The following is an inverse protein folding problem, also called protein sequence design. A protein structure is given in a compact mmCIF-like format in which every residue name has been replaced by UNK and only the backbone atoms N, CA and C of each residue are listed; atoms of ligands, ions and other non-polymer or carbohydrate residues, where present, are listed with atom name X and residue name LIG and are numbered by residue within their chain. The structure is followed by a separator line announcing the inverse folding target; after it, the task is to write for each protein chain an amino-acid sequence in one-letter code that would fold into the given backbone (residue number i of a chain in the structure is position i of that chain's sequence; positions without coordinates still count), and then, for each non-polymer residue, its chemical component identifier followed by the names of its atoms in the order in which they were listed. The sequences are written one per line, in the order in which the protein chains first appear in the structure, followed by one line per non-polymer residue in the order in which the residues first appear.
data_IF_666665654956
#
_entry.id   IF_666665654956
#
_cell.length_a   1.000
_cell.length_b   1.000
_cell.length_c   1.000
_cell.angle_alpha   90.00
_cell.angle_beta   90.00
_cell.angle_gamma   90.00
#
_symmetry.space_group_name_H-M   'P 1'
#
loop_
_entity.id
_entity.type
_entity.pdbx_description
1 polymer ?
#
# COMPACT_ATOMS: atom_id res chain seq x y z
N UNK A 1 7.93 6.75 7.98
CA UNK A 1 8.52 5.83 8.90
C UNK A 1 7.65 7.28 10.21
N UNK A 2 7.13 6.61 11.16
CA UNK A 2 7.20 8.14 11.76
C UNK A 2 8.29 9.05 12.57
N UNK A 3 8.35 10.56 12.52
CA UNK A 3 9.32 11.45 12.64
C UNK A 3 9.95 10.80 14.27
N UNK A 4 10.84 10.79 14.38
CA UNK A 4 11.67 10.36 15.40
C UNK A 4 11.74 11.14 16.38
N UNK A 5 12.29 12.76 15.61
CA UNK A 5 11.64 13.65 16.58
C UNK A 5 10.17 14.26 16.94
N UNK A 6 9.39 14.23 15.84
CA UNK A 6 7.54 14.14 16.81
C UNK A 6 7.58 12.80 18.11
N UNK A 7 7.83 11.88 17.55
CA UNK A 7 7.90 11.12 18.56
C UNK A 7 8.42 11.52 19.90
N UNK A 8 9.51 11.44 19.84
CA UNK A 8 10.00 11.83 21.08
C UNK A 8 9.26 12.93 21.73
N UNK A 9 8.94 14.08 21.02
CA UNK A 9 8.22 15.97 21.15
C UNK A 9 7.13 15.22 22.18
N UNK A 10 6.13 14.36 21.36
CA UNK A 10 4.92 14.26 22.22
C UNK A 10 4.50 12.39 21.64
N UNK A 11 5.41 11.42 22.93
CA UNK A 11 5.26 10.16 22.53
C UNK A 11 3.80 9.68 22.98
N UNK A 12 2.72 10.41 23.37
CA UNK A 12 1.23 10.32 24.21
C UNK A 12 0.66 10.10 22.69
N UNK A 13 0.57 10.97 21.75
CA UNK A 13 0.25 10.84 20.50
C UNK A 13 0.30 9.85 19.65
N UNK A 14 1.51 8.95 19.62
CA UNK A 14 1.59 7.77 19.00
C UNK A 14 1.10 6.56 20.21
N UNK A 15 1.05 6.81 21.41
CA UNK A 15 0.30 5.62 22.45
C UNK A 15 -0.84 5.64 22.20
N UNK A 16 -1.90 6.99 21.39
CA UNK A 16 -2.75 7.13 21.26
C UNK A 16 -3.40 6.59 20.15
N UNK A 17 -2.77 6.47 19.10
CA UNK A 17 -2.76 6.06 17.18
C UNK A 17 -2.30 4.31 17.79
N UNK A 18 -1.58 3.52 18.67
CA UNK A 18 -1.31 2.60 18.92
C UNK A 18 -2.78 1.67 19.63
N UNK A 19 -3.00 2.57 20.66
CA UNK A 19 -4.82 1.75 20.86
C UNK A 19 -5.86 2.27 19.58
N UNK A 20 -5.91 3.23 19.16
CA UNK A 20 -6.74 2.92 18.14
C UNK A 20 -6.52 1.66 17.34
N UNK A 21 -6.05 1.57 16.75
CA UNK A 21 -5.20 0.50 16.09
C UNK A 21 -5.85 -0.72 16.64
N UNK A 22 -5.82 -1.09 18.18
CA UNK A 22 -5.65 -2.11 18.80
C UNK A 22 -4.16 -2.41 18.75
N UNK A 23 -3.65 -2.08 18.52
CA UNK A 23 -1.68 -2.07 18.56
C UNK A 23 -1.09 -2.03 20.00
N UNK A 24 0.56 -2.82 20.16
CA UNK A 24 0.93 -2.52 21.48
C UNK A 24 1.70 -1.27 21.59
N UNK A 25 1.26 -0.59 22.51
CA UNK A 25 1.51 0.83 22.96
C UNK A 25 2.91 0.37 23.56
N UNK A 26 3.13 -0.81 23.99
CA UNK A 26 4.71 -0.38 24.46
C UNK A 26 5.78 -0.74 23.07
N UNK A 27 5.50 -0.29 22.21
CA UNK A 27 6.54 -0.14 21.49
C UNK A 27 7.04 1.35 21.23
N UNK A 28 6.09 1.88 22.06
CA UNK A 28 6.59 3.33 21.87
C UNK A 28 7.39 3.87 22.98
N UNK A 29 7.69 2.98 24.38
CA UNK A 29 8.63 3.19 25.19
C UNK A 29 9.97 2.95 25.16
N UNK A 30 9.38 1.17 23.79
CA UNK A 30 10.98 0.56 23.54
C UNK A 30 11.83 1.68 22.62
N UNK A 31 11.03 2.44 21.57
CA UNK A 31 11.80 3.33 20.65
C UNK A 31 12.01 4.56 21.55
N UNK A 32 11.73 4.72 22.60
CA UNK A 32 12.19 6.30 23.62
C UNK A 32 13.50 5.82 24.28
N UNK A 33 13.46 4.36 24.94
CA UNK A 33 14.64 4.03 25.50
C UNK A 33 16.00 3.19 24.05
N UNK A 34 15.93 3.11 23.24
CA UNK A 34 16.58 2.94 22.04
C UNK A 34 17.57 3.75 22.04
N UNK A 35 16.53 5.50 21.84
CA UNK A 35 16.87 6.53 21.35
C UNK A 35 17.63 7.03 22.26
N UNK A 36 17.34 7.19 23.47
CA UNK A 36 17.95 7.40 25.15
C UNK A 36 19.23 6.87 24.55
N UNK A 37 19.41 5.80 24.63
CA UNK A 37 20.70 4.51 24.36
C UNK A 37 21.40 5.09 22.84
N UNK A 38 20.57 5.37 22.12
CA UNK A 38 21.66 5.84 21.33
C UNK A 38 22.12 7.37 21.31
N UNK A 39 21.23 8.18 21.85
CA UNK A 39 22.22 9.62 22.02
C UNK A 39 23.31 9.61 22.58
N UNK A 40 22.70 8.81 24.06
CA UNK A 40 24.58 8.78 24.70
C UNK A 40 25.28 7.78 24.16
N UNK A 41 25.11 6.92 23.54
CA UNK A 41 25.73 6.09 23.08
C UNK A 41 26.76 6.61 21.60
N UNK A 42 25.97 7.99 20.79
CA UNK A 42 26.76 8.60 20.22
C UNK A 42 27.55 9.94 20.43
N UNK A 43 27.30 10.56 22.07
CA UNK A 43 28.06 11.46 22.74
C UNK A 43 29.06 10.61 23.05
N UNK A 44 29.26 9.80 23.42
CA UNK A 44 30.38 8.96 23.98
C UNK A 44 30.98 8.42 23.20
N UNK A 45 30.98 8.10 22.10
CA UNK A 45 31.57 7.86 20.71
C UNK A 45 32.53 9.69 20.23
N UNK A 46 31.67 10.68 20.49
CA UNK A 46 32.17 11.57 19.69
C UNK A 46 33.11 12.26 20.75
N UNK A 47 32.82 12.14 21.90
CA UNK A 47 33.75 12.43 23.23
C UNK A 47 35.03 11.92 23.05
N UNK A 48 35.05 10.37 22.92
CA UNK A 48 36.33 9.83 22.80
C UNK A 48 37.40 9.96 21.25
N UNK A 49 36.65 10.06 20.07
CA UNK A 49 37.08 10.67 19.47
C UNK A 49 37.92 11.70 19.43
N UNK A 50 37.04 13.17 20.15
CA UNK A 50 37.87 14.49 20.28
C UNK A 50 39.15 14.25 21.08
N UNK A 51 38.62 13.23 22.28
CA UNK A 51 40.06 13.27 23.10
C UNK A 51 40.69 12.14 22.56
N UNK A 52 40.74 11.14 21.67
CA UNK A 52 41.83 10.59 20.90
C UNK A 52 41.99 11.57 19.88
N UNK A 53 41.58 12.78 19.40
CA UNK A 53 42.23 13.75 18.43
C UNK A 53 43.12 14.84 19.21
N UNK A 54 42.61 14.98 20.38
CA UNK A 54 43.57 15.48 21.19
C UNK A 54 45.09 15.15 21.47
N UNK A 55 45.05 13.89 21.98
CA UNK A 55 46.06 12.80 22.35
C UNK A 55 47.13 12.91 21.27
N UNK A 56 46.63 12.65 19.72
CA UNK A 56 47.11 12.70 19.13
C UNK A 56 48.08 13.86 18.52
N UNK A 57 47.51 15.40 19.10
CA UNK A 57 48.25 16.20 18.70
C UNK A 57 49.38 16.24 19.77
N UNK A 58 49.41 15.87 20.80
CA UNK A 58 50.31 15.67 22.10
C UNK A 58 51.39 14.99 21.40
N UNK A 59 51.34 13.68 20.97
CA UNK A 59 52.08 12.67 20.65
C UNK A 59 52.84 13.19 19.59
N UNK A 60 52.59 14.17 18.54
CA UNK A 60 53.45 14.90 17.73
C UNK A 60 54.07 15.85 18.32
N UNK A 61 53.83 16.56 19.57
CA UNK A 61 54.95 17.19 19.88
C UNK A 61 56.21 16.44 20.74
N UNK A 62 55.32 15.36 21.37
CA UNK A 62 56.00 14.71 22.01
C UNK A 62 57.70 13.95 21.71
N UNK A 63 58.97 14.02 22.29
CA UNK A 63 60.14 13.42 22.47
C UNK A 63 60.43 12.51 22.93
N UNK A 64 61.35 11.25 22.88
CA UNK A 64 62.12 10.12 23.55
C UNK A 64 60.93 9.66 24.52
N UNK A 65 61.27 9.17 25.21
CA UNK A 65 60.49 8.28 25.96
C UNK A 65 59.17 8.54 26.41
N UNK A 66 58.70 9.67 26.56
CA UNK A 66 57.35 10.34 26.64
C UNK A 66 56.84 10.43 25.43
N UNK A 67 57.39 10.42 24.40
CA UNK A 67 56.91 10.02 22.69
C UNK A 67 56.08 8.62 23.26
N UNK A 68 57.15 7.48 23.58
CA UNK A 68 56.63 6.14 23.44
C UNK A 68 55.42 5.58 24.48
N UNK A 69 55.44 6.27 25.87
CA UNK A 69 54.71 6.29 26.76
C UNK A 69 53.11 6.81 25.79
N UNK A 70 52.79 7.85 25.57
CA UNK A 70 51.85 8.58 24.89
C UNK A 70 51.51 8.02 23.43
N UNK A 71 52.36 7.00 22.54
CA UNK A 71 52.17 6.66 21.57
C UNK A 71 51.39 5.18 22.01
N UNK A 72 51.76 4.30 23.59
CA UNK A 72 50.74 3.32 23.81
C UNK A 72 49.14 3.62 24.59
N UNK A 73 49.16 4.94 24.65
CA UNK A 73 48.12 5.46 25.55
C UNK A 73 46.99 5.54 24.18
N UNK A 74 47.66 6.11 23.09
CA UNK A 74 47.21 6.59 21.49
C UNK A 74 46.52 5.44 21.19
N UNK A 75 47.14 3.93 21.39
CA UNK A 75 46.66 2.53 21.07
C UNK A 75 45.33 2.28 21.85
N UNK A 76 45.02 2.60 23.39
CA UNK A 76 44.56 2.42 24.09
C UNK A 76 42.95 2.97 23.43
N UNK A 77 43.47 4.24 23.14
CA UNK A 77 42.38 5.23 22.89
C UNK A 77 41.61 4.67 21.70
N UNK A 78 42.15 4.42 20.80
CA UNK A 78 41.63 3.64 19.28
C UNK A 78 40.98 2.75 19.81
N UNK A 79 41.21 1.78 20.54
CA UNK A 79 40.63 0.71 20.77
C UNK A 79 39.74 1.23 21.34
N UNK A 80 39.14 1.91 22.50
CA UNK A 80 37.98 2.79 22.91
C UNK A 80 37.27 3.19 21.70
N UNK A 81 37.41 4.12 21.38
CA UNK A 81 36.69 4.76 19.98
C UNK A 81 35.93 3.70 18.98
N UNK A 82 36.79 2.79 18.73
CA UNK A 82 36.38 1.62 17.73
C UNK A 82 35.12 0.74 18.32
N UNK A 83 35.44 0.26 19.88
CA UNK A 83 34.40 0.05 20.98
C UNK A 83 33.12 0.72 20.38
N UNK A 84 33.22 2.31 21.26
CA UNK A 84 32.35 3.26 20.79
C UNK A 84 31.20 3.83 19.97
N UNK A 85 32.14 3.17 18.37
CA UNK A 85 31.80 3.52 17.66
C UNK A 85 30.50 2.39 17.25
N UNK A 86 31.02 1.03 17.32
CA UNK A 86 30.34 -0.37 16.90
C UNK A 86 29.08 -0.29 18.00
N UNK A 87 29.24 0.07 19.48
CA UNK A 87 27.81 0.23 20.19
C UNK A 87 27.03 1.37 19.39
N UNK A 88 27.68 2.75 19.28
CA UNK A 88 26.59 3.61 18.56
C UNK A 88 25.99 3.20 17.48
N UNK A 89 26.72 2.23 16.68
CA UNK A 89 26.32 1.65 15.09
C UNK A 89 25.20 0.66 15.67
N UNK A 90 25.09 -0.33 16.53
CA UNK A 90 24.47 -1.06 17.04
C UNK A 90 22.79 -0.32 17.63
N UNK A 91 22.77 0.71 18.32
CA UNK A 91 21.86 1.27 19.07
C UNK A 91 21.18 2.19 17.91
N UNK A 92 21.91 2.98 16.76
CA UNK A 92 21.38 3.52 15.74
C UNK A 92 20.74 2.15 14.89
N UNK A 93 20.82 1.35 14.93
CA UNK A 93 20.63 0.11 14.01
C UNK A 93 19.09 -0.55 14.64
N UNK A 94 19.15 -0.67 15.87
CA UNK A 94 18.15 -0.75 16.61
C UNK A 94 16.83 0.51 16.83
N UNK A 95 17.38 1.12 17.00
CA UNK A 95 16.24 2.51 16.75
C UNK A 95 15.91 2.59 15.53
N UNK A 96 16.35 2.25 14.79
CA UNK A 96 15.78 2.09 13.32
C UNK A 96 14.69 0.56 12.93
N UNK A 97 15.05 -0.39 13.48
CA UNK A 97 14.42 -1.57 13.62
C UNK A 97 12.95 -1.41 14.36
N UNK A 98 13.61 -0.99 15.65
CA UNK A 98 11.88 -0.34 16.11
C UNK A 98 11.35 0.58 15.39
N UNK A 99 11.37 1.72 15.07
CA UNK A 99 10.70 2.58 14.83
C UNK A 99 9.93 2.56 13.04
N UNK A 100 10.44 1.17 12.71
CA UNK A 100 10.39 0.57 10.95
C UNK A 100 9.09 -0.43 11.94
N UNK A 101 8.58 -0.68 12.84
CA UNK A 101 7.57 -1.62 13.54
C UNK A 101 6.52 -0.28 13.58
N UNK A 102 6.56 0.69 14.26
CA UNK A 102 5.76 1.60 14.42
C UNK A 102 5.10 1.75 12.92
N UNK A 103 3.72 1.90 12.86
CA UNK A 103 2.19 1.95 11.93
C UNK A 103 2.14 3.76 12.11
N UNK A 104 1.91 4.02 10.72
CA UNK A 104 1.60 5.45 10.70
C UNK A 104 0.48 6.12 11.55
N UNK A 105 0.51 7.89 11.99
CA UNK A 105 -0.35 7.70 12.83
C UNK A 105 -1.62 8.13 12.11
N UNK A 106 -2.28 7.31 13.07
CA UNK A 106 -3.99 7.22 12.67
C UNK A 106 -4.27 9.04 12.34
N UNK A 107 -4.65 9.48 11.49
CA UNK A 107 -5.28 10.73 10.93
C UNK A 107 -6.92 10.98 11.87
N UNK A 108 -7.36 12.36 12.16
CA UNK A 108 -8.49 12.49 12.58
C UNK A 108 -9.51 12.36 12.31
N UNK A 109 -10.29 11.75 13.12
CA UNK A 109 -11.93 11.41 12.49
C UNK A 109 -12.05 10.22 12.22
N UNK A 110 -10.73 9.08 11.95
CA UNK A 110 -10.96 8.05 12.10
C UNK A 110 -11.50 7.06 13.05
N UNK A 111 -12.14 5.94 12.85
CA UNK A 111 -12.96 5.16 13.68
C UNK A 111 -12.20 4.59 14.44
N UNK A 112 -12.39 3.92 16.06
CA UNK A 112 -12.22 3.09 16.64
C UNK A 112 -11.71 1.41 16.11
N UNK A 113 -11.12 0.83 16.25
CA UNK A 113 -11.46 -0.86 16.30
C UNK A 113 -11.11 -0.94 14.68
N UNK A 114 -12.03 -2.67 14.77
CA UNK A 114 -11.12 -3.36 13.61
C UNK A 114 -12.05 -3.19 12.19
N UNK A 115 -12.21 -4.66 11.64
CA UNK A 115 -12.84 -4.61 10.43
C UNK A 115 -14.70 -3.88 10.51
N UNK A 116 -14.69 -4.91 11.57
CA UNK A 116 -16.87 -4.71 11.81
C UNK A 116 -16.37 -3.33 12.66
N UNK A 117 -16.16 -2.60 12.95
CA UNK A 117 -16.01 -1.39 13.30
C UNK A 117 -15.67 0.08 12.22
N UNK A 118 -15.81 -0.30 10.83
CA UNK A 118 -16.47 0.74 9.96
C UNK A 118 -17.27 0.75 9.60
N UNK A 119 -16.96 2.40 9.66
CA UNK A 119 -18.34 3.25 9.25
C UNK A 119 -18.95 3.81 7.97
N UNK A 120 -20.40 3.16 7.24
CA UNK A 120 -21.01 3.73 6.45
C UNK A 120 -21.29 5.34 6.32
N UNK A 121 -20.50 5.88 5.12
CA UNK A 121 -20.76 7.48 5.26
C UNK A 121 -21.65 7.74 4.34
N UNK A 122 -22.19 7.02 3.17
CA UNK A 122 -23.28 7.22 1.72
C UNK A 122 -23.81 5.29 1.24
N UNK A 123 -24.54 5.50 0.72
CA UNK A 123 -24.63 4.62 -0.28
C UNK A 123 -25.92 5.19 -1.14
N UNK A 124 -24.94 4.65 -2.47
CA UNK A 124 -25.27 4.99 -3.56
C UNK A 124 -26.31 3.75 -4.89
N UNK A 125 -27.14 4.19 -5.10
CA UNK A 125 -28.15 3.13 -6.05
C UNK A 125 -28.62 2.80 -5.36
N UNK A 126 -29.37 2.30 -5.83
CA UNK A 126 -30.48 1.08 -5.00
C UNK A 126 -30.46 -0.85 -5.52
N UNK A 127 -29.63 -1.78 -5.03
CA UNK A 127 -29.73 -3.44 -5.06
C UNK A 127 -30.91 -3.66 -5.76
N UNK A 128 -30.86 -4.28 -7.38
CA UNK A 128 -32.16 -5.02 -7.92
C UNK A 128 -32.78 -5.92 -7.37
N UNK A 129 -33.72 -6.16 -7.83
CA UNK A 129 -35.02 -6.92 -6.84
C UNK A 129 -35.18 -7.86 -8.03
N UNK A 130 -34.22 -8.75 -8.29
CA UNK A 130 -34.36 -9.97 -8.87
C UNK A 130 -35.91 -11.14 -8.73
N UNK A 131 -36.43 -11.00 -7.68
CA UNK A 131 -37.71 -11.31 -7.56
C UNK A 131 -38.77 -11.19 -7.65
N UNK A 132 -38.64 -9.66 -8.20
CA UNK A 132 -39.92 -8.82 -8.47
C UNK A 132 -39.73 -8.62 -10.53
N UNK A 133 -38.41 -9.28 -10.52
CA UNK A 133 -38.30 -9.49 -12.22
C UNK A 133 -37.95 -10.54 -12.24
N UNK A 134 -38.73 -11.65 -11.76
CA UNK A 134 -39.31 -13.23 -11.87
C UNK A 134 -37.88 -14.27 -12.15
N UNK A 135 -36.94 -13.68 -11.50
CA UNK A 135 -35.71 -15.07 -11.56
C UNK A 135 -34.81 -14.81 -10.29
N UNK A 136 -34.01 -15.98 -10.17
CA UNK A 136 -33.54 -15.95 -8.73
C UNK A 136 -31.76 -15.29 -9.53
N UNK A 137 -30.69 -14.44 -9.37
CA UNK A 137 -29.79 -14.20 -10.10
C UNK A 137 -28.82 -15.42 -9.21
N UNK A 138 -28.05 -15.78 -10.56
CA UNK A 138 -26.86 -16.77 -10.86
C UNK A 138 -25.65 -16.01 -9.93
N UNK A 139 -24.53 -16.62 -9.66
CA UNK A 139 -23.19 -16.62 -9.12
C UNK A 139 -22.43 -15.56 -10.44
N UNK A 140 -21.44 -15.42 -9.84
CA UNK A 140 -20.32 -14.56 -11.20
C UNK A 140 -19.61 -15.52 -11.66
N UNK A 141 -19.53 -16.96 -11.03
CA UNK A 141 -18.91 -18.11 -11.13
C UNK A 141 -19.95 -18.73 -12.24
N UNK A 142 -20.54 -19.00 -12.28
CA UNK A 142 -21.77 -19.26 -12.78
C UNK A 142 -22.13 -18.79 -14.33
N UNK A 143 -22.19 -17.87 -13.98
CA UNK A 143 -21.95 -16.71 -14.98
C UNK A 143 -20.73 -17.24 -15.98
N UNK A 144 -19.77 -16.64 -15.10
CA UNK A 144 -18.01 -16.81 -15.92
C UNK A 144 -18.39 -17.89 -16.79
N UNK A 145 -18.90 -19.21 -16.09
CA UNK A 145 -18.84 -20.43 -16.98
C UNK A 145 -19.79 -20.72 -18.34
N UNK A 146 -21.33 -20.11 -18.12
CA UNK A 146 -22.17 -19.55 -18.82
C UNK A 146 -21.70 -19.40 -20.54
N UNK A 147 -20.69 -17.84 -19.95
CA UNK A 147 -20.68 -16.86 -20.75
C UNK A 147 -19.14 -17.50 -21.65
N UNK A 148 -18.57 -18.60 -20.80
CA UNK A 148 -16.83 -19.17 -21.43
C UNK A 148 -15.80 -18.01 -20.74
N UNK A 149 -16.20 -17.23 -20.28
CA UNK A 149 -15.73 -16.10 -18.97
C UNK A 149 -14.44 -16.81 -18.33
N UNK A 150 -14.85 -17.60 -17.50
CA UNK A 150 -14.15 -17.68 -16.47
C UNK A 150 -13.60 -19.54 -16.67
N UNK A 151 -12.55 -19.87 -15.59
CA UNK A 151 -12.36 -21.35 -16.43
C UNK A 151 -11.38 -21.66 -15.06
N UNK A 152 -11.89 -21.87 -13.91
CA UNK A 152 -11.19 -22.68 -12.68
C UNK A 152 -10.61 -23.55 -12.62
N UNK A 153 -11.41 -24.24 -13.66
CA UNK A 153 -10.48 -26.12 -13.67
C UNK A 153 -9.61 -26.48 -14.66
N UNK A 154 -9.24 -25.39 -15.38
CA UNK A 154 -7.77 -25.04 -16.18
C UNK A 154 -6.75 -24.50 -15.41
N UNK A 155 -7.54 -23.71 -14.50
CA UNK A 155 -6.42 -22.51 -13.59
C UNK A 155 -5.63 -23.58 -12.37
N UNK A 156 -6.95 -24.50 -11.75
CA UNK A 156 -6.06 -24.86 -10.80
C UNK A 156 -5.44 -26.13 -11.48
N UNK A 157 -5.81 -27.39 -12.30
CA UNK A 157 -4.71 -27.81 -13.29
C UNK A 157 -3.39 -27.15 -13.55
N UNK A 158 -3.03 -25.94 -13.45
CA UNK A 158 -2.16 -25.53 -14.01
C UNK A 158 -1.35 -24.96 -13.00
N UNK A 159 -2.13 -24.00 -12.03
CA UNK A 159 -1.39 -23.42 -11.33
C UNK A 159 -1.76 -23.37 -9.66
N UNK A 160 -2.66 -24.57 -9.46
CA UNK A 160 -3.69 -24.91 -8.05
C UNK A 160 -4.65 -24.03 -7.85
N UNK A 161 -5.21 -24.29 -6.99
CA UNK A 161 -6.40 -23.20 -6.50
C UNK A 161 -6.18 -21.81 -6.52
N UNK A 162 -7.80 -20.98 -6.99
CA UNK A 162 -7.31 -19.95 -6.70
C UNK A 162 -5.99 -19.32 -7.83
N UNK A 163 -6.61 -19.92 -8.58
CA UNK A 163 -5.97 -19.29 -10.29
C UNK A 163 -6.80 -19.24 -11.20
N UNK A 164 -7.29 -18.80 -11.67
CA UNK A 164 -8.49 -18.23 -12.51
C UNK A 164 -7.89 -18.58 -14.20
N UNK A 165 -8.22 -19.09 -15.18
CA UNK A 165 -8.25 -18.20 -16.33
C UNK A 165 -9.07 -17.36 -16.93
N UNK A 166 -8.98 -16.75 -17.10
CA UNK A 166 -10.16 -15.21 -17.61
C UNK A 166 -10.32 -15.48 -19.18
N UNK A 167 -10.97 -16.14 -20.14
CA UNK A 167 -11.16 -16.53 -21.29
C UNK A 167 -12.44 -15.75 -22.48
N UNK A 168 -11.89 -15.75 -23.22
CA UNK A 168 -13.09 -15.34 -24.48
C UNK A 168 -14.05 -13.69 -24.17
N UNK A 169 -14.97 -14.46 -24.00
CA UNK A 169 -15.79 -12.76 -23.49
C UNK A 169 -15.05 -12.23 -21.40
N UNK A 170 -14.65 -13.02 -20.84
CA UNK A 170 -14.34 -12.38 -19.37
C UNK A 170 -13.04 -12.17 -19.76
N UNK A 171 -11.91 -12.46 -20.65
CA UNK A 171 -10.94 -11.58 -20.72
C UNK A 171 -11.28 -10.13 -21.35
N UNK A 172 -12.32 -10.57 -22.37
CA UNK A 172 -12.39 -8.68 -23.11
C UNK A 172 -13.23 -8.14 -22.32
N UNK A 173 -13.87 -8.53 -20.79
CA UNK A 173 -14.16 -7.57 -20.04
C UNK A 173 -13.71 -6.86 -19.08
N UNK A 174 -12.37 -8.34 -18.85
CA UNK A 174 -11.45 -7.21 -18.04
C UNK A 174 -10.55 -6.51 -18.34
N UNK A 175 -10.05 -6.26 -19.94
CA UNK A 175 -9.21 -5.48 -20.52
C UNK A 175 -9.83 -4.98 -20.92
N UNK A 176 -10.99 -4.54 -20.88
CA UNK A 176 -11.90 -3.38 -21.35
C UNK A 176 -12.17 -2.62 -20.22
N UNK A 177 -12.06 -3.27 -18.83
CA UNK A 177 -12.73 -2.44 -17.61
C UNK A 177 -10.82 -2.22 -17.90
N UNK A 178 -9.72 -2.87 -17.75
CA UNK A 178 -8.58 -1.89 -17.33
C UNK A 178 -8.10 -0.62 -18.48
N UNK A 179 -8.70 -1.23 -19.46
CA UNK A 179 -8.30 0.22 -20.70
C UNK A 179 -9.28 1.57 -20.61
N UNK A 180 -10.57 1.16 -19.99
CA UNK A 180 -11.62 2.03 -19.41
C UNK A 180 -10.95 2.94 -18.22
N UNK A 181 -10.61 2.61 -17.24
CA UNK A 181 -10.01 2.85 -15.81
C UNK A 181 -8.95 3.69 -16.57
N UNK A 182 -7.99 3.13 -16.86
CA UNK A 182 -6.55 4.07 -17.72
C UNK A 182 -6.55 5.31 -18.58
N UNK A 183 -8.19 5.42 -19.44
CA UNK A 183 -8.91 6.30 -20.24
C UNK A 183 -8.89 7.24 -19.31
N UNK A 184 -10.04 7.40 -17.85
CA UNK A 184 -10.37 7.93 -16.69
C UNK A 184 -9.00 8.81 -16.70
N UNK A 185 -8.30 7.86 -15.96
CA UNK A 185 -7.18 8.67 -15.02
C UNK A 185 -6.22 9.19 -16.31
N UNK A 186 -5.65 8.84 -17.46
CA UNK A 186 -5.36 10.15 -18.22
C UNK A 186 -6.04 11.26 -18.53
N UNK A 187 -7.97 11.50 -18.18
CA UNK A 187 -8.27 12.73 -18.54
C UNK A 187 -8.44 12.95 -17.25
N UNK A 188 -7.74 12.54 -16.16
CA UNK A 188 -7.72 13.45 -15.00
C UNK A 188 -5.97 13.70 -14.91
N UNK A 189 -5.14 13.75 -15.87
CA UNK A 189 -4.32 14.25 -15.75
C UNK A 189 -2.92 13.06 -15.30
N UNK A 190 -3.70 12.12 -14.69
CA UNK A 190 -2.15 10.93 -14.67
C UNK A 190 -1.32 10.13 -15.64
N UNK A 191 -0.19 10.33 -15.01
CA UNK A 191 0.61 9.53 -16.30
C UNK A 191 0.41 8.35 -16.26
N UNK A 192 0.04 7.50 -17.37
CA UNK A 192 0.19 6.15 -17.26
C UNK A 192 1.46 5.79 -17.29
N UNK A 193 1.09 4.33 -16.28
CA UNK A 193 2.41 3.79 -16.18
C UNK A 193 2.51 2.08 -16.26
N UNK A 194 3.25 1.49 -16.57
CA UNK A 194 3.37 0.09 -16.55
C UNK A 194 4.70 -0.63 -15.75
N UNK A 195 4.27 -0.72 -14.35
CA UNK A 195 5.59 -1.02 -13.59
C UNK A 195 5.76 -2.43 -13.22
N UNK A 196 7.12 -2.42 -13.08
CA UNK A 196 8.05 -3.59 -12.91
C UNK A 196 6.93 -4.42 -11.81
N UNK A 197 6.92 -5.46 -11.80
CA UNK A 197 6.34 -6.35 -10.63
C UNK A 197 6.80 -7.11 -9.77
N UNK A 198 7.99 -7.38 -9.94
CA UNK A 198 9.35 -7.77 -9.03
C UNK A 198 9.95 -6.35 -8.77
N UNK A 199 10.63 -6.27 -7.49
CA UNK A 199 10.74 -5.08 -6.76
C UNK A 199 11.74 -5.58 -5.68
N UNK A 200 12.91 -4.31 -5.35
CA UNK A 200 14.05 -4.98 -4.42
C UNK A 200 13.46 -4.90 -2.71
N UNK A 201 14.00 -5.30 -1.73
CA UNK A 201 13.23 -5.36 -0.46
C UNK A 201 12.93 -4.08 0.39
N UNK A 202 14.30 -2.81 -0.33
CA UNK A 202 13.91 -1.65 0.02
C UNK A 202 12.87 -0.53 -0.53
N UNK A 203 12.38 -1.16 -1.48
CA UNK A 203 10.98 -0.53 -2.10
C UNK A 203 9.87 -1.32 -0.98
N UNK A 204 9.97 -2.67 -1.64
CA UNK A 204 8.48 -3.11 -0.78
C UNK A 204 8.64 -2.95 0.82
N UNK A 205 9.61 -3.04 1.48
CA UNK A 205 10.03 -2.31 2.70
C UNK A 205 9.40 -1.04 3.30
N UNK A 206 9.86 -0.12 1.77
CA UNK A 206 9.53 1.37 1.99
C UNK A 206 8.06 1.66 2.35
N UNK A 207 7.01 1.10 1.28
CA UNK A 207 6.11 1.07 1.18
C UNK A 207 5.29 0.27 2.75
N UNK A 208 5.58 -0.44 3.66
CA UNK A 208 5.31 -0.69 4.95
C UNK A 208 4.72 -2.78 4.34
N UNK A 209 4.86 -3.41 3.53
CA UNK A 209 4.58 -4.76 3.23
C UNK A 209 5.38 -5.55 4.10
N UNK A 210 6.85 -5.63 4.10
CA UNK A 210 7.41 -6.41 5.12
C UNK A 210 7.52 -6.48 6.39
N UNK A 211 6.35 -5.80 7.04
CA UNK A 211 6.06 -5.69 8.55
C UNK A 211 5.52 -7.27 8.71
N UNK A 212 4.08 -6.78 9.28
CA UNK A 212 2.73 -7.39 9.86
C UNK A 212 2.25 -8.27 8.11
N UNK A 213 2.54 -7.96 7.46
CA UNK A 213 2.04 -8.39 5.64
C UNK A 213 3.23 -9.48 5.22
N UNK A 214 4.07 -9.86 5.68
CA UNK A 214 5.24 -9.76 5.33
C UNK A 214 4.60 -11.33 4.43
N UNK A 215 4.32 -12.23 5.22
CA UNK A 215 3.40 -13.60 4.92
C UNK A 215 2.53 -13.60 3.87
N UNK A 216 2.07 -12.60 3.55
CA UNK A 216 1.46 -12.12 1.97
C UNK A 216 1.80 -11.99 0.70
N UNK A 217 3.01 -11.87 1.32
CA UNK A 217 3.78 -11.41 -0.41
C UNK A 217 4.57 -12.97 -0.64
N UNK A 218 4.94 -12.98 -2.14
CA UNK A 218 5.58 -13.58 -2.42
C UNK A 218 7.45 -13.02 -2.50
N UNK A 219 7.90 -14.17 -2.10
CA UNK A 219 9.63 -13.46 -2.64
C UNK A 219 10.32 -14.66 -3.28
N UNK A 220 11.02 -14.45 -4.26
CA UNK A 220 12.03 -15.17 -5.21
C UNK A 220 13.48 -14.92 -4.17
N UNK A 221 13.57 -16.05 -3.36
CA UNK A 221 14.23 -15.84 -2.55
C UNK A 221 16.04 -16.04 -3.42
N UNK A 222 16.12 -16.38 -4.38
CA UNK A 222 17.58 -16.71 -5.27
C UNK A 222 18.03 -15.59 -5.87
N UNK A 223 16.82 -14.29 -6.15
CA UNK A 223 17.13 -13.12 -6.62
C UNK A 223 17.08 -11.73 -5.64
N UNK A 224 16.37 -12.53 -4.31
CA UNK A 224 16.32 -10.96 -3.42
C UNK A 224 15.34 -9.99 -3.57
N UNK A 225 14.13 -10.55 -4.49
CA UNK A 225 12.81 -9.66 -5.10
C UNK A 225 11.55 -10.22 -4.66
N UNK A 226 11.10 -9.79 -4.93
CA UNK A 226 9.47 -9.74 -3.68
C UNK A 226 8.26 -9.38 -5.19
N UNK A 227 7.27 -10.15 -5.40
CA UNK A 227 6.51 -9.81 -5.88
C UNK A 227 5.12 -8.89 -5.81
N UNK A 228 5.23 -7.99 -6.70
CA UNK A 228 3.79 -6.85 -6.24
C UNK A 228 2.51 -7.14 -5.86
N UNK A 229 1.86 -7.12 -4.51
CA UNK A 229 0.48 -6.97 -4.41
C UNK A 229 -0.25 -5.83 -5.09
N UNK A 230 0.36 -4.93 -5.48
CA UNK A 230 -0.74 -3.97 -5.76
C UNK A 230 0.69 -2.46 -6.60
N UNK A 231 0.27 -2.43 -7.82
CA UNK A 231 1.04 -0.93 -8.59
C UNK A 231 1.37 -0.24 -7.37
N UNK A 232 1.05 0.14 -6.56
CA UNK A 232 1.34 1.46 -5.52
C UNK A 232 3.13 1.01 -4.70
N UNK A 233 3.22 -0.58 -5.00
CA UNK A 233 4.47 -0.23 -4.46
C UNK A 233 5.89 -0.10 -5.37
N UNK A 234 5.83 -0.24 -6.74
CA UNK A 234 6.81 0.48 -7.61
C UNK A 234 6.61 1.42 -8.16
N UNK A 235 5.66 2.09 -7.82
CA UNK A 235 5.12 3.69 -8.08
C UNK A 235 5.43 4.54 -6.86
N UNK A 236 5.60 3.79 -5.80
CA UNK A 236 6.07 4.23 -4.24
C UNK A 236 7.68 4.70 -4.48
N UNK A 237 8.21 3.61 -4.86
CA UNK A 237 9.71 3.85 -5.14
C UNK A 237 10.02 4.45 -6.40
N UNK A 238 9.36 4.48 -7.24
CA UNK A 238 9.49 5.57 -8.90
C UNK A 238 10.40 6.55 -8.38
N UNK A 239 10.07 7.82 -7.01
CA UNK A 239 11.04 8.98 -6.96
C UNK A 239 11.72 8.24 -5.69
N UNK A 240 12.38 7.06 -5.28
CA UNK A 240 12.96 7.08 -4.35
C UNK A 240 14.67 7.38 -4.11
N UNK A 241 14.48 8.37 -2.93
CA UNK A 241 15.84 8.89 -2.93
C UNK A 241 15.75 10.43 -3.32
N UNK A 242 14.84 11.11 -3.94
CA UNK A 242 14.61 12.03 -4.72
C UNK A 242 14.59 13.49 -4.19
N UNK A 243 14.86 14.60 -4.69
CA UNK A 243 14.03 15.75 -4.14
C UNK A 243 13.17 16.03 -5.45
N UNK A 244 11.73 15.98 -5.31
CA UNK A 244 10.62 16.79 -6.43
C UNK A 244 10.83 17.96 -6.10
N UNK A 245 10.01 18.53 -7.62
CA UNK A 245 9.46 19.62 -7.89
C UNK A 245 7.93 19.53 -7.55
N UNK A 246 7.29 20.43 -6.37
CA UNK A 246 5.59 20.24 -6.73
C UNK A 246 5.25 21.62 -7.39
N UNK A 247 6.05 22.23 -7.60
CA UNK A 247 5.74 24.14 -7.65
C UNK A 247 4.62 23.95 -8.54
N UNK A 248 4.17 22.66 -9.85
CA UNK A 248 3.31 22.91 -10.69
C UNK A 248 1.84 22.31 -10.55
N UNK A 249 2.41 21.37 -9.01
CA UNK A 249 1.30 20.80 -8.38
C UNK A 249 1.53 19.38 -8.41
N UNK A 250 0.68 18.46 -7.92
CA UNK A 250 0.73 17.12 -7.55
C UNK A 250 1.22 16.77 -8.63
N UNK A 251 2.29 15.49 -8.85
CA UNK A 251 2.56 14.16 -9.70
C UNK A 251 1.94 13.12 -9.40
N UNK A 252 1.30 12.74 -10.37
CA UNK A 252 0.25 11.84 -10.73
C UNK A 252 0.28 10.76 -11.51
N UNK A 253 0.56 9.80 -11.07
CA UNK A 253 0.70 7.98 -12.27
C UNK A 253 -0.24 7.31 -11.59
N UNK A 254 -0.48 6.56 -12.90
CA UNK A 254 -1.53 5.45 -13.15
C UNK A 254 -0.76 4.34 -13.60
N UNK A 255 -0.96 3.48 -12.59
CA UNK A 255 -0.01 1.88 -12.98
C UNK A 255 -0.77 1.05 -13.04
N UNK A 256 -0.70 0.55 -14.36
CA UNK A 256 -1.12 -1.10 -14.89
C UNK A 256 -0.35 -1.78 -14.71
N UNK A 257 -0.66 -2.61 -13.75
CA UNK A 257 0.12 -4.06 -13.27
C UNK A 257 -0.71 -5.92 -13.13
N UNK A 258 -0.43 -6.96 -13.58
CA UNK A 258 -0.68 -7.87 -12.44
C UNK A 258 -0.34 -7.70 -10.91
N UNK A 259 -1.10 -8.07 -10.04
CA UNK A 259 -0.90 -8.24 -8.30
C UNK A 259 -0.75 -10.01 -8.06
N UNK A 260 0.15 -9.58 -6.96
CA UNK A 260 0.10 -11.24 -6.24
C UNK A 260 0.16 -11.25 -4.69
N UNK A 261 -0.94 -11.92 -4.18
CA UNK A 261 -0.88 -11.94 -2.87
C UNK A 261 -1.06 -13.44 -2.40
N UNK A 262 -0.38 -13.75 -1.66
CA UNK A 262 -0.13 -15.33 -1.15
C UNK A 262 -1.59 -15.70 -0.50
N UNK A 263 -2.40 -15.08 0.11
CA UNK A 263 -3.92 -15.11 0.38
C UNK A 263 -3.54 -16.05 1.83
N UNK A 264 -2.33 -16.19 2.57
CA UNK A 264 -2.32 -16.92 3.67
C UNK A 264 -3.10 -16.52 4.68
N UNK A 265 -3.03 -17.36 5.68
CA UNK A 265 -4.71 -17.10 6.31
C UNK A 265 -5.84 -16.83 5.97
N UNK A 266 -6.21 -17.11 5.01
CA UNK A 266 -8.00 -16.96 4.31
C UNK A 266 -8.49 -18.50 4.48
N UNK A 267 -8.09 -18.92 5.06
CA UNK A 267 -8.50 -21.02 5.40
C UNK A 267 -10.21 -20.48 5.41
N UNK A 268 -10.65 -21.35 3.87
CA UNK A 268 -12.19 -21.29 4.08
C UNK A 268 -13.26 -20.19 3.61
N UNK A 269 -12.09 -18.65 3.58
CA UNK A 269 -13.36 -17.82 3.29
C UNK A 269 -13.02 -17.42 1.18
N UNK A 270 -14.19 -17.34 0.71
CA UNK A 270 -14.06 -16.71 -0.37
C UNK A 270 -13.75 -18.17 -1.58
N UNK A 271 -14.11 -19.03 -0.96
CA UNK A 271 -12.88 -20.14 -1.81
C UNK A 271 -13.72 -20.18 -3.48
N UNK A 272 -14.51 -19.64 -3.99
CA UNK A 272 -15.15 -19.96 -4.85
C UNK A 272 -15.02 -18.59 -6.04
N UNK A 273 -14.70 -18.68 -7.36
CA UNK A 273 -14.73 -17.88 -8.20
C UNK A 273 -13.36 -16.77 -7.90
N UNK A 274 -13.45 -15.87 -8.07
CA UNK A 274 -12.78 -14.85 -8.58
C UNK A 274 -12.37 -13.05 -7.45
N UNK A 275 -12.99 -13.50 -6.29
CA UNK A 275 -13.23 -12.82 -5.39
C UNK A 275 -11.86 -12.29 -4.78
N UNK A 276 -11.41 -13.50 -4.29
CA UNK A 276 -10.34 -13.81 -3.58
C UNK A 276 -8.97 -14.61 -4.51
N UNK A 277 -8.21 -14.03 -5.37
CA UNK A 277 -7.30 -15.00 -6.16
C UNK A 277 -5.92 -14.46 -5.83
N UNK A 278 -4.58 -15.61 -6.03
CA UNK A 278 -3.86 -15.22 -6.37
C UNK A 278 -2.97 -14.22 -7.15
N UNK A 279 -3.33 -14.37 -8.03
CA UNK A 279 -3.26 -13.06 -9.42
C UNK A 279 -4.19 -12.51 -9.41
N UNK A 280 -4.15 -11.33 -9.71
CA UNK A 280 -5.15 -10.50 -10.16
C UNK A 280 -4.53 -8.87 -11.49
N UNK A 281 -5.05 -8.19 -12.01
CA UNK A 281 -5.27 -6.95 -12.49
C UNK A 281 -5.11 -5.63 -11.57
N UNK A 282 -4.48 -5.07 -11.73
CA UNK A 282 -4.78 -3.55 -11.24
C UNK A 282 -4.91 -2.34 -11.60
N UNK A 283 -5.37 -1.28 -12.12
CA UNK A 283 -4.97 -0.13 -12.29
C UNK A 283 -5.11 0.99 -11.04
N UNK A 284 -3.89 1.46 -10.44
CA UNK A 284 -3.70 2.30 -9.11
C UNK A 284 -3.76 3.51 -9.66
N UNK A 285 -4.23 4.43 -8.99
CA UNK A 285 -3.48 5.62 -8.86
C UNK A 285 -2.71 6.19 -7.62
N UNK A 286 -1.75 6.14 -7.79
CA UNK A 286 -0.72 7.14 -7.16
C UNK A 286 -0.30 8.79 -7.11
N UNK A 287 -0.49 9.43 -6.10
CA UNK A 287 0.21 10.87 -5.91
C UNK A 287 1.11 11.02 -5.64
N UNK A 288 2.03 11.85 -5.49
CA UNK A 288 2.94 12.77 -4.77
C UNK A 288 2.75 14.05 -4.47
N UNK A 289 2.25 14.56 -3.28
CA UNK A 289 1.79 15.57 -3.24
C UNK A 289 2.28 16.85 -2.35
N UNK A 290 2.17 17.93 -1.93
CA UNK A 290 2.91 18.74 -0.45
C UNK A 290 2.12 18.23 0.90
N UNK A 291 2.55 17.82 2.22
CA UNK A 291 2.07 17.78 2.87
C UNK A 291 0.60 18.28 3.31
N UNK A 292 0.58 19.53 3.03
CA UNK A 292 -0.94 20.51 3.06
C UNK A 292 -2.27 20.14 2.08
N UNK A 293 -1.39 19.74 1.15
CA UNK A 293 -2.50 19.24 0.07
C UNK A 293 -2.83 17.58 0.14
N UNK A 294 -2.57 16.71 1.27
CA UNK A 294 -2.70 15.27 1.25
C UNK A 294 -4.10 14.96 1.48
N UNK A 295 -4.98 15.60 2.67
CA UNK A 295 -6.24 15.47 2.97
C UNK A 295 -7.24 15.65 1.16
N UNK A 296 -6.94 17.21 0.87
CA UNK A 296 -7.90 17.40 -0.51
C UNK A 296 -7.75 16.41 -1.60
N UNK A 297 -6.25 16.45 -1.82
CA UNK A 297 -5.99 14.66 -2.99
C UNK A 297 -6.73 13.41 -2.25
N UNK A 298 -6.70 13.43 -1.15
CA UNK A 298 -7.57 11.63 -1.05
C UNK A 298 -8.87 11.67 -0.71
N UNK A 299 -9.23 13.35 -0.60
CA UNK A 299 -11.08 12.95 -1.26
C UNK A 299 -11.17 12.93 -2.60
N UNK A 300 -9.99 13.97 -3.90
CA UNK A 300 -10.10 13.40 -5.02
C UNK A 300 -9.71 12.11 -5.32
N UNK A 301 -8.97 11.04 -5.04
CA UNK A 301 -9.18 10.18 -5.17
C UNK A 301 -10.21 9.20 -4.80
N UNK A 302 -10.86 9.54 -3.78
CA UNK A 302 -12.31 8.98 -3.74
C UNK A 302 -13.29 9.11 -4.95
N UNK A 303 -13.04 10.58 -4.98
CA UNK A 303 -14.19 10.90 -6.28
C UNK A 303 -13.74 10.60 -7.64
N UNK A 304 -12.83 10.07 -8.02
CA UNK A 304 -12.69 9.50 -9.01
C UNK A 304 -12.97 8.08 -8.82
N UNK A 305 -12.79 7.26 -7.99
CA UNK A 305 -13.10 5.89 -7.79
C UNK A 305 -14.82 5.84 -7.75
N UNK A 306 -15.65 6.98 -6.95
CA UNK A 306 -16.88 6.99 -7.05
C UNK A 306 -17.75 6.82 -8.74
N UNK A 307 -16.76 8.19 -9.60
CA UNK A 307 -16.92 8.05 -10.66
C UNK A 307 -16.82 6.99 -11.40
N UNK A 308 -15.91 6.09 -11.46
CA UNK A 308 -15.89 5.44 -12.53
C UNK A 308 -16.81 3.97 -11.80
N UNK A 309 -17.53 3.58 -10.75
CA UNK A 309 -18.29 3.12 -10.01
C UNK A 309 -19.48 3.36 -10.88
N UNK A 310 -20.21 4.77 -10.61
CA UNK A 310 -21.16 5.31 -11.00
C UNK A 310 -21.36 4.83 -12.85
N UNK A 311 -20.64 4.85 -13.70
CA UNK A 311 -20.27 4.75 -14.76
C UNK A 311 -20.44 3.21 -15.22
N UNK A 312 -19.83 2.40 -13.88
CA UNK A 312 -20.23 1.00 -14.26
C UNK A 312 -22.01 0.51 -13.93
N UNK A 313 -22.90 1.60 -13.47
CA UNK A 313 -24.18 1.36 -12.85
C UNK A 313 -24.15 0.18 -12.04
N UNK A 314 -23.07 0.74 -11.04
CA UNK A 314 -22.95 -0.77 -9.49
C UNK A 314 -23.62 -0.19 -8.43
N UNK A 315 -24.52 -0.48 -7.58
CA UNK A 315 -25.06 -0.17 -6.29
C UNK A 315 -23.92 -0.03 -5.29
N UNK A 316 -23.50 0.89 -4.76
CA UNK A 316 -22.22 0.82 -3.88
C UNK A 316 -22.54 1.26 -2.34
N UNK A 317 -21.55 1.45 -1.49
CA UNK A 317 -21.44 2.01 -0.28
C UNK A 317 -19.91 2.74 -0.06
N UNK A 318 -19.85 4.14 0.61
CA UNK A 318 -18.43 4.37 0.92
C UNK A 318 -18.79 3.72 2.80
N UNK A 319 -17.68 3.51 3.11
CA UNK A 319 -16.92 3.03 4.22
C UNK A 319 -15.97 4.10 4.45
N UNK A 320 -16.10 4.82 5.77
CA UNK A 320 -14.29 5.28 6.27
C UNK A 320 -14.25 3.73 7.40
N UNK A 321 -12.76 3.24 6.77
CA UNK A 321 -12.40 2.30 7.28
C UNK A 321 -11.78 2.48 9.06
N UNK A 322 -12.13 1.70 9.89
CA UNK A 322 -11.57 1.75 11.00
C UNK A 322 -10.05 1.99 11.45
N UNK A 323 -9.44 2.31 12.24
CA UNK A 323 -7.73 2.19 12.49
C UNK A 323 -7.11 0.91 12.31
N UNK A 324 -7.89 0.07 12.95
CA UNK A 324 -7.02 -1.45 13.47
C UNK A 324 -7.02 -1.94 11.41
N UNK A 325 -7.85 -1.82 10.46
CA UNK A 325 -8.02 -2.01 9.39
C UNK A 325 -7.24 -1.55 8.06
N UNK A 326 -6.75 0.13 9.26
CA UNK A 326 -6.07 0.62 7.94
C UNK A 326 -4.50 0.36 6.94
N UNK A 327 -4.15 -1.13 7.93
CA UNK A 327 -2.88 -1.53 7.49
C UNK A 327 -1.92 -0.35 8.40
N UNK A 328 -0.30 -0.60 7.77
CA UNK A 328 0.64 -0.56 8.18
C UNK A 328 1.20 1.25 7.76
N UNK A 329 0.34 1.54 6.78
CA UNK A 329 1.02 2.66 6.43
C UNK A 329 0.35 4.23 5.72
N UNK A 330 -1.29 3.39 6.14
CA UNK A 330 -2.49 4.61 5.64
C UNK A 330 -2.48 5.18 7.29
N UNK A 331 -2.55 6.47 7.02
CA UNK A 331 -3.43 7.32 8.15
C UNK A 331 -4.28 7.29 8.14
N UNK A 332 -5.73 6.98 6.94
CA UNK A 332 -6.77 7.27 6.84
C UNK A 332 -7.25 6.46 5.47
N UNK A 333 -8.08 5.52 5.23
CA UNK A 333 -8.36 4.54 4.48
C UNK A 333 -10.00 4.94 4.06
N UNK A 334 -10.81 5.15 2.88
CA UNK A 334 -11.99 5.06 2.47
C UNK A 334 -11.85 3.90 1.06
N UNK A 335 -12.86 3.25 1.75
CA UNK A 335 -13.29 1.67 0.67
C UNK A 335 -15.02 1.64 0.08
N UNK A 336 -14.81 1.72 -1.19
CA UNK A 336 -16.18 1.83 -2.16
C UNK A 336 -16.41 0.15 -1.86
N UNK A 337 -17.42 -0.36 -1.51
CA UNK A 337 -18.12 -1.64 -1.96
C UNK A 337 -19.09 -1.59 -2.69
N UNK A 338 -19.09 -2.42 -3.73
CA UNK A 338 -20.29 -3.13 -4.37
C UNK A 338 -20.87 -3.89 -4.13
N UNK A 339 -22.42 -4.02 -3.81
CA UNK A 339 -23.36 -4.78 -3.80
C UNK A 339 -23.24 -6.21 -4.36
N UNK A 340 -23.13 -7.41 -4.37
CA UNK A 340 -23.32 -8.58 -4.77
C UNK A 340 -24.54 -9.29 -4.47
N UNK A 341 -25.44 -9.32 -5.26
CA UNK A 341 -26.79 -10.14 -5.05
C UNK A 341 -26.93 -11.10 -4.79
N UNK A 342 -25.97 -12.56 -4.96
CA UNK A 342 -26.38 -13.60 -4.85
C UNK A 342 -25.01 -14.00 -3.32
N UNK A 343 -24.91 -13.04 -2.70
CA UNK A 343 -24.45 -12.48 -1.49
C UNK A 343 -25.17 -12.22 -0.66
N UNK A 344 -26.30 -11.23 -0.95
CA UNK A 344 -26.73 -10.58 0.03
C UNK A 344 -26.46 -9.26 0.68
N UNK A 345 -24.80 -9.08 0.55
CA UNK A 345 -24.09 -7.87 1.06
C UNK A 345 -22.91 -6.85 0.15
N UNK A 346 -22.41 -6.04 0.44
CA UNK A 346 -21.61 -5.34 -0.35
C UNK A 346 -20.38 -6.49 -0.02
N UNK A 347 -19.49 -5.82 -1.24
CA UNK A 347 -17.76 -5.82 -0.75
C UNK A 347 -16.81 -5.30 -1.83
N UNK A 348 -15.98 -4.58 -1.08
CA UNK A 348 -14.87 -3.45 -1.42
C UNK A 348 -14.44 -4.10 -3.55
N UNK A 349 -14.51 -3.77 -3.75
CA UNK A 349 -14.18 -3.02 -5.18
C UNK A 349 -13.17 -2.04 -5.24
N UNK A 350 -12.90 -1.18 -3.96
CA UNK A 350 -12.00 0.04 -4.37
C UNK A 350 -11.33 0.27 -2.92
N UNK A 351 -10.70 0.97 -3.01
CA UNK A 351 -9.83 1.37 -1.37
C UNK A 351 -8.81 2.65 -1.86
N UNK A 352 -8.99 3.47 -1.11
CA UNK A 352 -8.03 4.29 -1.34
C UNK A 352 -7.43 5.12 -0.09
N UNK A 353 -6.09 5.26 0.21
CA UNK A 353 -5.53 5.37 1.25
C UNK A 353 -4.49 6.94 0.96
N UNK A 354 -4.70 7.56 2.23
CA UNK A 354 -3.65 8.92 2.79
C UNK A 354 -3.06 7.79 3.60
N UNK A 355 -1.23 8.00 2.79
CA UNK A 355 0.17 7.66 3.50
C UNK A 355 0.70 8.75 4.35
N UNK A 356 -0.24 10.01 4.13
CA UNK A 356 0.94 11.17 5.12
C UNK A 356 2.41 11.01 4.26
N UNK A 357 3.41 11.39 5.12
CA UNK A 357 4.66 11.42 4.58
C UNK A 357 5.35 10.01 5.29
N UNK A 358 4.36 8.58 5.47
CA UNK A 358 4.77 7.53 5.86
C UNK A 358 5.72 7.25 5.02
N UNK A 359 5.64 6.82 3.70
CA UNK A 359 6.18 6.09 2.56
C UNK A 359 7.14 6.91 2.30
N UNK A 360 7.19 8.24 1.72
CA UNK A 360 7.99 9.43 1.55
C UNK A 360 9.52 9.29 2.08
N UNK A 361 8.95 9.34 4.13
CA UNK A 361 10.34 8.70 5.23
C UNK A 361 10.86 7.59 5.18
N UNK A 362 10.56 6.32 4.63
CA UNK A 362 11.40 5.52 4.30
C UNK A 362 11.90 5.09 3.17
N UNK A 363 11.84 6.32 1.97
CA UNK A 363 11.94 5.63 0.87
C UNK A 363 12.80 7.05 0.40
N UNK A 364 12.99 7.81 1.67
CA UNK A 364 13.94 8.64 0.98
C UNK A 364 13.15 10.37 0.24
N UNK A 365 12.21 10.23 -0.27
CA UNK A 365 11.21 11.11 -1.56
C UNK A 365 11.03 12.71 -0.10
N UNK A 366 11.72 13.62 -0.91
CA UNK A 366 11.55 14.80 -0.26
C UNK A 366 11.07 15.89 -1.67
N UNK A 367 10.62 16.88 -0.99
CA UNK A 367 10.19 18.25 -1.75
C UNK A 367 11.43 19.25 -1.08
N UNK A 368 11.80 20.62 -1.61
CA UNK A 368 12.24 21.64 -1.64
C UNK A 368 11.28 23.03 -0.91
N UNK A 369 11.37 23.00 -0.04
CA UNK A 369 10.35 24.31 0.70
C UNK A 369 11.00 25.66 -0.17
N UNK A 370 10.13 26.48 0.25
CA UNK A 370 10.24 28.07 -0.20
C UNK A 370 11.54 28.82 0.50
N UNK A 371 11.81 28.12 1.79
CA UNK A 371 13.47 28.55 2.92
C UNK A 371 14.47 28.12 2.28
N UNK A 372 14.52 26.60 0.85
CA UNK A 372 15.28 25.95 0.59
C UNK A 372 15.72 24.79 0.77
N UNK A 373 15.12 24.76 2.58
CA UNK A 373 15.25 23.23 3.24
C UNK A 373 14.29 22.49 2.55
N UNK A 374 14.36 20.77 2.85
CA UNK A 374 14.06 19.83 2.41
C UNK A 374 13.18 19.59 3.18
N UNK A 375 11.86 18.78 3.12
CA UNK A 375 11.34 18.13 3.44
C UNK A 375 10.09 16.70 2.98
N UNK A 376 10.00 15.71 3.98
CA UNK A 376 9.23 14.43 3.25
C UNK A 376 7.96 14.97 2.72
N UNK A 377 7.66 14.39 1.35
CA UNK A 377 6.51 14.52 0.84
C UNK A 377 5.24 13.89 1.39
N UNK A 378 3.97 13.81 0.92
CA UNK A 378 2.95 13.01 1.16
C UNK A 378 2.84 12.34 0.12
N UNK A 379 1.90 10.79 0.28
CA UNK A 379 1.81 9.78 -0.63
C UNK A 379 0.29 9.57 -0.54
N UNK A 380 -0.44 9.36 -1.48
CA UNK A 380 -1.48 8.56 -1.96
C UNK A 380 -1.75 7.74 -2.82
N UNK A 381 -2.47 6.53 -2.68
CA UNK A 381 -3.22 5.62 -3.51
C UNK A 381 -4.67 5.25 -3.52
N UNK A 382 -4.69 4.52 -4.42
CA UNK A 382 -6.49 4.33 -4.95
C UNK A 382 -6.38 3.43 -5.81
N UNK A 383 -7.30 2.49 -5.66
CA UNK A 383 -7.67 1.60 -6.77
C UNK A 383 -9.20 2.34 -7.62
N UNK A 384 -8.54 2.29 -9.25
CA UNK A 384 -9.40 2.59 -10.53
C UNK A 384 -10.54 1.17 -10.89
N UNK A 385 -9.72 -0.01 -10.62
CA UNK A 385 -10.25 -1.09 -11.52
C UNK A 385 -9.01 -2.25 -10.91
N UNK A 386 -10.17 -3.41 -10.62
CA UNK A 386 -9.37 -4.65 -10.12
C UNK A 386 -10.13 -5.78 -11.14
N UNK A 387 -9.56 -6.52 -11.22
CA UNK A 387 -10.11 -7.92 -11.73
C UNK A 387 -11.45 -8.44 -10.68
N UNK A 388 -11.39 -8.29 -9.62
CA UNK A 388 -12.41 -8.50 -8.67
C UNK A 388 -13.94 -7.64 -9.17
N UNK A 389 -13.70 -6.56 -9.82
CA UNK A 389 -14.73 -5.71 -10.44
C UNK A 389 -16.09 -6.77 -10.95
N UNK A 390 -15.00 -7.68 -12.13
CA UNK A 390 -15.61 -8.50 -12.72
C UNK A 390 -17.03 -9.34 -12.11
N UNK A 391 -16.98 -9.28 -10.69
CA UNK A 391 -17.69 -10.21 -9.74
C UNK A 391 -19.01 -9.20 -9.82
N UNK A 392 -19.16 -7.68 -9.34
CA UNK A 392 -20.18 -7.16 -9.57
C UNK A 392 -20.97 -6.88 -10.99
N UNK A 393 -20.14 -6.80 -12.01
CA UNK A 393 -20.20 -6.37 -13.13
C UNK A 393 -21.64 -7.47 -13.72
N UNK A 394 -20.56 -8.74 -13.27
CA UNK A 394 -21.64 -9.97 -13.78
C UNK A 394 -23.01 -10.13 -13.17
N UNK A 395 -22.57 -10.19 -11.84
CA UNK A 395 -23.95 -10.54 -10.89
C UNK A 395 -25.20 -9.06 -11.43
N UNK A 396 -24.66 -8.21 -10.89
CA UNK A 396 -25.37 -6.66 -11.35
C UNK A 396 -26.12 -6.50 -12.61
N UNK A 397 -25.62 -6.61 -13.73
CA UNK A 397 -25.85 -7.05 -15.21
C UNK A 397 -26.15 -8.17 -15.80
N UNK A 398 -26.75 -9.06 -14.98
CA UNK A 398 -27.22 -10.43 -15.96
C UNK A 398 -28.61 -10.04 -16.01
N UNK A 399 -29.09 -10.97 -17.03
CA UNK A 399 -30.66 -11.64 -17.62
C UNK A 399 -30.87 -12.61 -17.22
N UNK A 400 -32.14 -13.03 -16.86
CA UNK A 400 -32.61 -14.50 -17.06
C UNK A 400 -32.38 -15.05 -17.93
N UNK A 401 -31.84 -14.78 -19.13
CA UNK A 401 -31.27 -16.17 -20.01
C UNK A 401 -29.52 -16.29 -19.49
N UNK A 402 -29.24 -15.67 -18.64
CA UNK A 402 -27.78 -16.05 -18.45
C UNK A 402 -27.04 -14.82 -19.32
N UNK A 403 -27.33 -14.19 -20.02
CA UNK A 403 -26.36 -13.06 -21.00
C UNK A 403 -26.25 -12.20 -19.55
N UNK A 404 -25.65 -10.97 -20.01
CA UNK A 404 -24.75 -10.16 -18.81
C UNK A 404 -24.58 -8.67 -19.94
N UNK A 405 -24.74 -7.68 -19.85
CA UNK A 405 -25.20 -6.45 -20.33
C UNK A 405 -24.00 -6.10 -19.90
N UNK A 406 -23.23 -5.65 -20.81
CA UNK A 406 -22.00 -4.34 -20.86
C UNK A 406 -22.90 -3.23 -20.13
N UNK A 407 -22.19 -2.45 -19.24
CA UNK A 407 -22.45 -1.17 -18.85
C UNK A 407 -22.02 -0.10 -20.22
N UNK A 408 -22.83 0.94 -20.48
CA UNK A 408 -22.39 1.60 -21.69
C UNK A 408 -20.99 2.34 -21.83
N UNK A 409 -20.43 2.57 -20.51
CA UNK A 409 -19.31 3.33 -20.67
C UNK A 409 -18.25 2.46 -21.31
N UNK A 410 -18.15 0.80 -21.05
CA UNK A 410 -17.27 -0.09 -21.43
C UNK A 410 -17.36 -0.80 -22.56
N UNK A 411 -18.60 -0.37 -23.09
CA UNK A 411 -19.13 -0.71 -25.04
C UNK A 411 -18.02 -0.81 -25.85
N UNK A 412 -17.11 0.27 -26.16
CA UNK A 412 -16.30 1.21 -26.93
C UNK A 412 -15.27 0.58 -26.44
N UNK A 413 -15.01 -0.46 -25.29
CA UNK A 413 -13.54 -0.93 -25.10
C UNK A 413 -13.62 -2.14 -24.82
N UNK A 414 -14.97 -2.96 -24.69
CA UNK A 414 -15.10 -4.43 -24.84
C UNK A 414 -15.54 -4.70 -26.39
N UNK A 415 -15.69 -3.84 -27.23
CA UNK A 415 -16.50 -4.65 -28.17
C UNK A 415 -17.77 -5.02 -28.03
N UNK A 416 -18.58 -4.95 -27.21
CA UNK A 416 -19.65 -5.94 -27.54
C UNK A 416 -20.69 -5.07 -26.47
N UNK A 417 -22.15 -4.94 -26.77
CA UNK A 417 -23.03 -4.38 -25.85
C UNK A 417 -23.88 -5.66 -25.07
N UNK A 418 -23.82 -6.29 -25.18
CA UNK A 418 -24.09 -7.75 -24.70
C UNK A 418 -22.79 -9.37 -24.37
N UNK A 419 -22.77 -10.09 -22.74
CA UNK A 419 -22.45 -11.22 -23.32
C UNK A 419 -23.12 -12.42 -23.53
N UNK A 420 -23.18 -12.87 -24.28
CA UNK A 420 -23.81 -13.99 -24.51
C UNK A 420 -23.32 -15.22 -23.85
N UNK A 421 -24.86 -16.17 -23.58
CA UNK A 421 -24.44 -17.64 -23.13
C UNK A 421 -23.64 -18.62 -24.06
N UNK A 422 -22.52 -19.17 -23.90
CA UNK A 422 -21.78 -19.96 -25.04
C UNK A 422 -22.40 -21.73 -24.90
N UNK A 423 -22.58 -22.32 -26.47
CA UNK A 423 -23.19 -23.32 -26.56
C UNK A 423 -21.87 -24.32 -25.89
N UNK A 424 -22.14 -24.99 -25.07
CA UNK A 424 -21.27 -25.90 -24.55
C UNK A 424 -21.01 -27.10 -25.34
N UNK A 425 -19.52 -26.73 -26.11
CA UNK A 425 -18.99 -28.17 -27.19
C UNK A 425 -18.70 -29.05 -26.46
#
# INVERSE_FOLDING_TARGET
MIDLRALRADPDAVRASQRLRGEDEGVVDAVVAADDRRRSALSGFERARAEQKAHGKQVAQARGEEKQALVAAAKDLSGRVKELQAEAAEAEAEVERLLRSVANLVGDGVPPGGEDDSVVLETVGAPRDFAAEGFAPRDHLELGELLGGIDMARGAKVSGARFPFLVGAGARLELGLMQYAMSRAVAWGFVPVVPPTLVTPEVMGGTGFLGAHADEVYRLADDDLYLVGTSEVPLAGFHADEILDLSDGPLRYAGWSTCYRREAGSHGKDTRGIIRVHQFTKVEMFSYVTAADADAEHLRLLAWEREVLDAMGLPYQVLHIAAGDLGTSAARKYDCEAWVPTQGRYRELTSTSSCTTFQARRLGIRERTADGSTTPVATLNGTLATTRWLVALLENHQQADGSVVVPEALRPFVGLDVLEPVRRR
#
